data_IF_087347262203
#
_entry.id   IF_087347262203
#
_cell.length_a   1.000
_cell.length_b   1.000
_cell.length_c   1.000
_cell.angle_alpha   90.00
_cell.angle_beta   90.00
_cell.angle_gamma   90.00
#
_symmetry.space_group_name_H-M   'P 1'
#
loop_
_entity.id
_entity.type
_entity.pdbx_description
1 polymer ?
#
# COMPACT_ATOMS: atom_id res chain seq x y z
N UNK A 1 13.70 -3.34 -1.44
CA UNK A 1 15.23 -2.95 -1.01
C UNK A 1 14.73 -0.98 -0.68
N UNK A 2 15.46 -0.74 -0.13
CA UNK A 2 15.69 0.85 0.11
C UNK A 2 16.61 1.69 0.73
N UNK A 3 16.87 2.77 0.48
CA UNK A 3 18.14 3.76 0.56
C UNK A 3 17.16 4.10 2.08
N UNK A 4 18.70 4.13 3.59
CA UNK A 4 18.45 4.31 4.63
C UNK A 4 17.16 5.96 4.85
N UNK A 5 16.70 5.75 5.81
CA UNK A 5 16.02 7.14 6.22
C UNK A 5 15.68 6.38 8.04
N UNK A 6 16.86 6.91 8.91
CA UNK A 6 17.06 7.10 10.22
C UNK A 6 16.55 7.64 10.82
N UNK A 7 15.37 7.28 11.53
CA UNK A 7 14.47 7.87 12.32
C UNK A 7 14.26 9.49 12.69
N UNK A 8 15.63 9.11 13.17
CA UNK A 8 16.32 10.28 14.04
C UNK A 8 16.81 11.76 13.28
N UNK A 9 16.46 12.65 13.68
CA UNK A 9 16.35 14.03 13.34
C UNK A 9 15.59 15.01 11.81
N UNK A 10 16.25 15.86 11.46
CA UNK A 10 14.71 16.83 10.88
C UNK A 10 14.38 16.20 9.85
N UNK A 11 12.88 16.60 9.11
CA UNK A 11 12.71 15.70 7.81
C UNK A 11 13.27 16.06 7.20
N UNK A 12 13.73 17.12 6.21
CA UNK A 12 14.54 17.62 5.36
C UNK A 12 15.83 16.67 5.17
N UNK A 13 16.63 16.61 6.37
CA UNK A 13 17.85 16.04 6.53
C UNK A 13 17.84 14.59 6.18
N UNK A 14 16.83 14.14 6.96
CA UNK A 14 16.35 12.50 6.42
C UNK A 14 16.03 12.56 5.03
N UNK A 15 15.24 13.33 4.15
CA UNK A 15 15.36 12.67 3.05
C UNK A 15 16.71 13.21 1.95
N UNK A 16 17.55 14.50 2.82
CA UNK A 16 18.86 14.52 1.60
C UNK A 16 19.77 12.97 2.24
N UNK A 17 20.20 12.93 3.52
CA UNK A 17 20.60 11.87 3.56
C UNK A 17 20.01 10.87 2.83
N UNK A 18 19.04 10.31 2.75
CA UNK A 18 18.48 9.12 1.60
C UNK A 18 18.70 9.30 0.20
N UNK A 19 18.68 10.31 -0.08
CA UNK A 19 18.96 10.52 -1.76
C UNK A 19 20.34 10.23 -2.05
N UNK A 20 21.35 10.82 -0.69
CA UNK A 20 23.03 10.82 -0.76
C UNK A 20 23.37 9.06 -0.28
N UNK A 21 22.48 8.10 0.20
CA UNK A 21 22.87 6.96 0.23
C UNK A 21 23.21 6.36 -0.68
N UNK A 22 24.36 5.75 -0.50
CA UNK A 22 25.23 4.60 -1.25
C UNK A 22 25.02 3.24 -1.18
N UNK A 23 24.02 3.18 0.08
CA UNK A 23 24.16 1.92 0.58
C UNK A 23 22.43 1.49 0.22
N UNK A 24 22.19 -0.02 -0.13
CA UNK A 24 20.87 -0.54 -0.42
C UNK A 24 20.64 -1.43 0.85
N UNK A 25 19.56 -1.58 1.57
CA UNK A 25 18.96 -2.44 2.59
C UNK A 25 19.17 -3.35 1.94
N UNK A 26 19.51 -5.01 3.24
CA UNK A 26 18.36 -6.08 2.78
C UNK A 26 17.16 -6.26 2.25
N UNK A 27 16.52 -6.80 1.21
CA UNK A 27 15.21 -7.15 1.11
C UNK A 27 14.45 -7.24 2.31
N UNK A 28 13.48 -6.02 2.14
CA UNK A 28 12.57 -6.19 3.33
C UNK A 28 11.23 -6.44 2.96
N UNK A 29 10.32 -7.62 3.42
CA UNK A 29 9.23 -8.39 3.08
C UNK A 29 8.37 -6.83 3.06
N UNK A 30 7.28 -7.07 2.35
CA UNK A 30 6.05 -6.62 2.40
C UNK A 30 4.75 -7.66 2.58
N UNK A 31 4.68 -7.22 3.79
CA UNK A 31 3.40 -7.99 4.93
C UNK A 31 1.89 -7.79 4.57
N UNK A 32 1.00 -8.78 4.49
CA UNK A 32 -0.18 -8.68 4.28
C UNK A 32 -0.56 -9.82 5.46
N UNK A 33 -1.66 -9.48 5.92
CA UNK A 33 -2.38 -10.74 6.93
C UNK A 33 -3.55 -10.83 6.50
N UNK A 34 -4.04 -12.37 6.52
CA UNK A 34 -5.46 -13.24 6.37
C UNK A 34 -5.38 -13.11 7.63
N UNK A 35 -6.73 -12.31 8.22
CA UNK A 35 -7.18 -12.90 9.34
C UNK A 35 -8.29 -13.55 9.54
N UNK A 36 -8.32 -15.02 10.09
CA UNK A 36 -10.02 -16.00 10.13
C UNK A 36 -10.30 -15.38 11.32
N UNK A 37 -11.17 -14.51 11.40
CA UNK A 37 -12.10 -14.54 12.61
C UNK A 37 -13.61 -15.42 12.58
N UNK A 38 -14.01 -15.37 14.07
CA UNK A 38 -15.66 -16.33 13.67
C UNK A 38 -16.42 -15.63 12.59
N UNK A 39 -16.67 -14.18 12.64
CA UNK A 39 -17.24 -13.42 11.77
C UNK A 39 -17.08 -13.25 10.20
N UNK A 40 -16.05 -13.79 10.19
CA UNK A 40 -15.41 -13.71 8.59
C UNK A 40 -14.23 -13.77 8.59
N UNK A 41 -13.42 -13.52 7.06
CA UNK A 41 -12.46 -13.43 6.69
C UNK A 41 -11.95 -12.16 6.37
N UNK A 42 -11.06 -11.27 7.20
CA UNK A 42 -10.25 -9.80 7.43
C UNK A 42 -9.11 -10.24 6.72
N UNK A 43 -8.64 -8.85 6.15
CA UNK A 43 -7.81 -8.57 5.53
C UNK A 43 -7.02 -7.45 5.85
N UNK A 44 -5.52 -7.50 6.50
CA UNK A 44 -5.09 -6.61 6.63
C UNK A 44 -3.93 -5.78 5.99
N UNK A 45 -3.83 -4.68 5.23
CA UNK A 45 -3.23 -4.36 3.87
C UNK A 45 -3.06 -5.41 3.14
N UNK A 46 -3.25 -4.72 1.45
CA UNK A 46 -3.12 -5.72 0.05
C UNK A 46 -1.74 -5.58 -0.11
N UNK A 47 -0.83 -5.33 0.22
CA UNK A 47 0.35 -5.64 -0.19
C UNK A 47 1.20 -4.42 -1.30
N UNK A 48 1.82 -4.97 -2.30
CA UNK A 48 2.35 -3.71 -2.91
C UNK A 48 1.74 -4.84 -4.42
N UNK A 49 1.46 -3.99 -5.47
CA UNK A 49 1.07 -4.58 -7.29
C UNK A 49 1.89 -5.22 -7.72
N UNK A 50 2.56 -6.67 -8.40
CA UNK A 50 3.17 -6.41 -9.42
C UNK A 50 3.60 -5.62 -10.48
N UNK A 51 2.50 -4.98 -10.59
CA UNK A 51 2.59 -4.14 -11.51
C UNK A 51 3.43 -2.57 -11.64
N UNK A 52 4.38 -2.58 -9.91
CA UNK A 52 5.24 -1.69 -9.76
C UNK A 52 6.28 -1.98 -10.69
N UNK A 53 6.83 -2.75 -10.81
CA UNK A 53 7.63 -3.08 -11.53
C UNK A 53 7.55 -2.41 -13.19
N UNK A 54 6.37 -1.77 -13.95
CA UNK A 54 5.96 -1.48 -14.96
C UNK A 54 6.41 -0.16 -15.17
N UNK A 55 7.07 0.43 -16.36
CA UNK A 55 7.15 2.21 -16.72
C UNK A 55 5.69 2.97 -16.68
N UNK A 56 5.57 3.53 -15.79
CA UNK A 56 4.54 4.30 -15.09
C UNK A 56 3.88 4.14 -14.23
N UNK A 57 3.99 3.39 -13.75
CA UNK A 57 3.35 3.00 -12.34
C UNK A 57 3.12 3.99 -10.98
N UNK A 58 4.43 4.38 -10.80
CA UNK A 58 4.14 5.47 -9.91
C UNK A 58 3.74 6.59 -10.71
N UNK A 59 3.17 7.21 -9.41
CA UNK A 59 2.61 8.91 -10.17
C UNK A 59 3.60 9.83 -10.40
N UNK A 60 3.57 10.81 -11.45
CA UNK A 60 4.56 11.82 -11.66
C UNK A 60 5.27 12.65 -10.57
N UNK A 61 3.97 12.72 -9.85
CA UNK A 61 4.87 13.37 -8.48
C UNK A 61 5.17 12.50 -7.17
N UNK A 62 5.64 11.66 -7.13
CA UNK A 62 6.43 10.45 -6.90
C UNK A 62 8.16 10.45 -7.46
N UNK A 63 8.31 11.77 -7.57
CA UNK A 63 10.23 12.00 -8.69
C UNK A 63 11.11 11.04 -7.29
N UNK A 64 10.72 10.63 -6.29
CA UNK A 64 11.67 10.26 -5.22
C UNK A 64 11.89 8.46 -4.90
N UNK A 65 10.50 8.09 -5.12
CA UNK A 65 9.91 6.82 -4.95
C UNK A 65 11.04 5.40 -5.57
N UNK A 66 11.27 5.61 -7.15
CA UNK A 66 12.09 5.25 -7.81
C UNK A 66 13.76 5.09 -7.39
N UNK A 67 13.95 5.50 -7.18
CA UNK A 67 14.98 6.37 -6.75
C UNK A 67 15.81 5.80 -4.91
N UNK A 68 14.72 6.27 -4.28
CA UNK A 68 14.87 5.55 -2.36
C UNK A 68 14.13 3.98 -2.89
N UNK A 69 13.40 3.61 -3.17
CA UNK A 69 13.16 1.87 -3.19
C UNK A 69 13.27 1.35 -4.64
N UNK A 70 13.60 0.24 -4.26
CA UNK A 70 13.43 -1.19 -5.09
C UNK A 70 12.53 -2.06 -5.44
N UNK A 71 11.90 -2.34 -5.58
CA UNK A 71 10.27 -3.48 -5.72
C UNK A 71 10.62 -4.73 -6.24
N UNK A 72 10.74 -5.99 -5.71
CA UNK A 72 10.87 -7.29 -6.78
C UNK A 72 9.35 -8.06 -5.93
N UNK A 73 8.73 -7.83 -6.69
CA UNK A 73 7.39 -8.61 -6.82
C UNK A 73 6.98 -8.90 -7.85
N UNK A 74 7.01 -10.30 -7.57
CA UNK A 74 6.50 -11.40 -8.57
C UNK A 74 5.08 -11.22 -8.81
N UNK A 75 4.54 -11.62 -9.91
CA UNK A 75 2.70 -11.72 -9.76
C UNK A 75 2.32 -12.71 -9.24
N UNK A 76 3.41 -13.82 -8.68
CA UNK A 76 2.77 -14.41 -7.86
C UNK A 76 2.03 -14.36 -6.21
N UNK A 77 3.51 -12.66 -5.96
CA UNK A 77 3.10 -12.13 -4.93
C UNK A 77 2.18 -10.83 -4.71
N UNK A 78 1.52 -10.72 -6.16
CA UNK A 78 0.05 -9.87 -5.64
C UNK A 78 -0.99 -11.14 -4.62
N UNK A 79 -1.68 -9.83 -4.45
CA UNK A 79 -2.42 -10.45 -3.19
C UNK A 79 -3.76 -11.59 -3.74
N UNK A 80 -3.97 -11.16 -5.11
CA UNK A 80 -4.87 -12.16 -5.35
C UNK A 80 -4.51 -13.63 -5.71
N UNK A 81 -2.99 -13.38 -5.84
CA UNK A 81 -2.29 -14.78 -6.43
C UNK A 81 -2.32 -15.45 -4.74
N UNK A 82 -1.86 -14.73 -3.80
CA UNK A 82 -1.55 -15.05 -2.50
C UNK A 82 -3.25 -15.10 -2.11
N UNK A 83 -4.00 -14.49 -1.69
CA UNK A 83 -5.38 -15.15 -1.65
C UNK A 83 -5.74 -16.47 -2.38
N UNK A 84 -5.53 -16.63 -3.36
CA UNK A 84 -6.08 -18.17 -3.96
C UNK A 84 -4.75 -19.40 -3.83
N UNK A 85 -3.93 -19.20 -3.52
CA UNK A 85 -2.64 -19.89 -2.74
C UNK A 85 -2.86 -20.60 -1.40
N UNK A 86 -3.84 -19.61 -0.22
CA UNK A 86 -4.27 -19.91 0.67
C UNK A 86 -5.92 -20.36 0.40
N UNK A 87 -6.83 -20.86 -0.70
CA UNK A 87 -7.77 -21.38 -0.95
C UNK A 87 -8.99 -20.00 -0.55
N UNK A 88 -8.64 -19.00 -0.85
CA UNK A 88 -9.48 -17.79 0.03
C UNK A 88 -10.40 -17.15 -1.68
N UNK A 89 -10.77 -17.03 -2.09
CA UNK A 89 -11.40 -16.13 -3.32
C UNK A 89 -11.60 -14.62 -2.62
N UNK A 90 -11.04 -13.20 -3.61
CA UNK A 90 -11.64 -12.39 -3.04
C UNK A 90 -12.79 -12.05 -2.64
N UNK A 91 -13.99 -12.44 -2.89
CA UNK A 91 -15.15 -12.33 -2.63
C UNK A 91 -15.55 -13.19 -1.57
N UNK A 92 -14.91 -13.65 -0.81
CA UNK A 92 -14.96 -14.69 0.67
C UNK A 92 -14.66 -13.75 1.28
N UNK A 93 -13.54 -12.45 1.36
CA UNK A 93 -13.39 -11.46 2.29
C UNK A 93 -14.53 -10.90 2.79
N UNK A 94 -14.50 -10.41 3.61
CA UNK A 94 -15.92 -9.99 4.63
C UNK A 94 -15.21 -8.07 4.71
N UNK A 95 -14.06 -7.55 4.72
CA UNK A 95 -13.52 -6.69 5.00
C UNK A 95 -12.15 -7.02 4.46
N UNK A 96 -11.36 -5.62 3.92
CA UNK A 96 -10.40 -4.89 4.31
C UNK A 96 -9.87 -4.03 5.32
N UNK A 97 -8.95 -4.32 6.33
CA UNK A 97 -8.44 -3.03 6.67
C UNK A 97 -6.97 -2.11 6.30
N UNK A 98 -6.83 -0.88 5.75
CA UNK A 98 -5.83 -0.57 5.72
C UNK A 98 -4.77 -0.02 6.92
N UNK A 99 -4.00 -0.09 7.00
CA UNK A 99 -2.83 0.11 8.56
C UNK A 99 -2.85 2.08 7.59
N UNK A 100 -2.25 1.89 6.27
CA UNK A 100 -1.95 3.12 5.91
C UNK A 100 -2.48 3.19 4.14
N UNK A 101 -2.25 3.94 3.56
CA UNK A 101 -2.11 4.20 1.66
C UNK A 101 -1.30 4.53 1.05
N UNK A 102 0.34 3.73 1.86
CA UNK A 102 1.21 3.97 1.08
C UNK A 102 1.34 2.56 0.18
N UNK A 103 1.97 3.00 -1.09
CA UNK A 103 2.05 1.90 -2.06
C UNK A 103 2.44 0.54 -1.73
N UNK A 104 3.09 0.27 -0.92
CA UNK A 104 3.14 -1.20 -0.02
C UNK A 104 2.55 -1.53 0.60
N UNK A 105 1.43 -1.16 1.19
CA UNK A 105 0.19 -1.50 2.08
C UNK A 105 -0.83 -1.50 1.30
N UNK A 106 -1.21 -0.60 0.06
CA UNK A 106 -2.40 -0.24 -0.37
C UNK A 106 -2.43 -0.24 -1.87
N UNK A 107 -0.88 -0.71 -2.46
CA UNK A 107 -1.05 -1.12 -3.83
C UNK A 107 -1.71 -2.40 -4.38
N UNK A 108 -1.58 -3.27 -3.78
CA UNK A 108 -2.78 -4.52 -4.28
C UNK A 108 -4.44 -3.91 -4.32
N UNK A 109 -5.01 -2.79 -3.83
CA UNK A 109 -6.30 -2.38 -3.83
C UNK A 109 -7.09 -2.68 -5.00
N UNK A 110 -6.44 -2.02 -6.78
CA UNK A 110 -6.91 -1.92 -7.86
C UNK A 110 -7.62 -3.81 -8.12
N UNK A 111 -6.40 -4.31 -8.09
CA UNK A 111 -6.53 -5.69 -8.26
C UNK A 111 -7.63 -6.59 -7.91
N UNK A 112 -7.52 -6.11 -6.19
CA UNK A 112 -8.10 -6.57 -5.32
C UNK A 112 -9.59 -6.34 -5.29
N UNK A 113 -10.23 -5.03 -5.86
CA UNK A 113 -11.40 -4.38 -5.94
C UNK A 113 -11.84 -4.51 -7.40
N UNK A 114 -10.75 -4.74 -8.57
CA UNK A 114 -11.45 -5.58 -9.81
C UNK A 114 -12.06 -7.00 -9.87
N UNK A 115 -11.36 -7.72 -8.47
CA UNK A 115 -12.16 -9.12 -8.26
C UNK A 115 -12.78 -9.35 -7.32
N UNK A 116 -13.25 -7.85 -6.27
CA UNK A 116 -14.32 -8.17 -5.29
C UNK A 116 -15.05 -6.80 -5.27
N UNK A 117 -15.76 -6.38 -6.41
CA UNK A 117 -16.32 -5.13 -6.25
C UNK A 117 -17.16 -4.07 -5.28
N UNK A 118 -17.94 -5.24 -4.62
CA UNK A 118 -18.48 -4.73 -3.35
C UNK A 118 -17.79 -5.47 -1.83
N UNK A 119 -16.46 -5.30 -1.51
CA UNK A 119 -15.40 -5.60 -0.78
C UNK A 119 -15.32 -3.91 0.29
N UNK A 120 -15.63 -4.18 1.48
CA UNK A 120 -15.50 -2.89 2.01
C UNK A 120 -13.97 -2.39 2.49
N UNK A 121 -13.83 -1.46 2.29
CA UNK A 121 -12.04 -1.18 2.31
C UNK A 121 -12.37 -0.12 3.76
N UNK A 122 -11.57 -0.28 4.52
CA UNK A 122 -11.49 0.45 6.08
C UNK A 122 -10.34 1.23 6.41
N UNK A 123 -10.44 2.77 6.38
CA UNK A 123 -8.90 3.32 6.69
C UNK A 123 -9.32 3.99 7.70
N UNK A 124 -8.61 4.59 8.76
CA UNK A 124 -8.30 5.62 9.50
C UNK A 124 -9.35 7.28 8.85
N UNK A 125 -9.95 7.82 10.11
CA UNK A 125 -10.04 9.17 9.44
C UNK A 125 -9.14 9.88 9.60
N UNK A 126 -7.50 9.85 10.26
CA UNK A 126 -6.76 10.59 10.58
C UNK A 126 -5.94 10.47 9.34
N UNK A 127 -5.78 9.48 8.68
CA UNK A 127 -5.02 9.03 7.79
C UNK A 127 -5.92 9.55 7.10
N UNK A 128 -7.57 9.43 6.29
CA UNK A 128 -7.81 9.77 5.04
C UNK A 128 -7.96 11.29 5.26
N UNK A 129 -8.19 11.68 6.60
CA UNK A 129 -7.95 13.39 6.09
C UNK A 129 -6.62 13.99 5.58
N UNK A 130 -5.58 13.30 6.41
CA UNK A 130 -3.82 13.62 6.21
C UNK A 130 -4.01 13.33 4.21
N UNK A 131 -4.37 11.86 3.59
CA UNK A 131 -3.55 11.85 2.28
C UNK A 131 -4.93 11.18 1.56
N UNK A 132 -5.54 10.43 2.16
CA UNK A 132 -6.55 10.38 0.85
C UNK A 132 -7.69 11.66 0.60
N UNK A 133 -7.80 12.41 1.67
CA UNK A 133 -8.34 14.03 0.59
C UNK A 133 -7.17 14.19 -0.13
N UNK A 134 -6.32 14.49 -0.80
CA UNK A 134 -4.84 14.96 -0.95
C UNK A 134 -4.14 13.96 -1.59
N UNK A 135 -4.91 13.87 -2.86
CA UNK A 135 -4.15 12.62 -3.61
C UNK A 135 -3.04 12.72 -3.96
N UNK A 136 -2.57 14.00 -5.03
CA UNK A 136 -1.39 14.86 -5.37
C UNK A 136 -0.24 14.87 -4.31
N UNK A 137 -0.72 15.13 -2.92
CA UNK A 137 0.03 14.76 -1.83
C UNK A 137 0.63 13.62 -1.40
N UNK A 138 -0.15 13.01 -1.34
CA UNK A 138 -0.21 11.10 -0.78
C UNK A 138 0.55 10.71 -2.04
N UNK A 139 0.63 10.86 -3.30
CA UNK A 139 1.33 10.83 -4.32
C UNK A 139 3.14 10.94 -3.97
N UNK A 140 3.19 11.97 -3.47
CA UNK A 140 4.31 12.60 -3.10
C UNK A 140 5.03 11.61 -2.25
N UNK A 141 4.25 11.43 -1.34
CA UNK A 141 4.72 10.78 0.13
C UNK A 141 4.94 8.96 0.07
N UNK A 142 4.53 8.67 -0.87
CA UNK A 142 4.57 6.86 -0.92
C UNK A 142 3.66 6.72 -1.47
N UNK A 143 2.13 6.87 -1.59
CA UNK A 143 0.99 6.49 -2.72
C UNK A 143 0.94 6.38 -3.28
N UNK A 144 -0.14 5.49 -4.16
CA UNK A 144 0.12 5.52 -5.70
C UNK A 144 -1.72 5.85 -6.06
N UNK A 145 -2.03 6.87 -5.74
CA UNK A 145 -3.77 7.04 -5.53
C UNK A 145 -4.02 7.26 -7.30
N UNK A 146 -2.99 6.88 -8.44
CA UNK A 146 -3.43 6.54 -9.72
C UNK A 146 -4.00 5.46 -9.64
N UNK A 147 -3.69 4.70 -9.23
CA UNK A 147 -3.98 2.98 -8.88
C UNK A 147 -4.95 3.02 -7.58
N UNK A 148 -5.78 3.34 -7.21
CA UNK A 148 -7.12 3.32 -6.34
C UNK A 148 -8.12 2.85 -6.83
N UNK A 149 -9.06 2.12 -6.90
CA UNK A 149 -10.17 1.64 -7.17
C UNK A 149 -10.99 3.34 -7.96
N UNK A 150 -11.54 3.07 -9.14
CA UNK A 150 -12.43 3.96 -9.28
C UNK A 150 -13.21 4.71 -8.47
N UNK A 151 -13.53 6.30 -8.60
CA UNK A 151 -14.53 6.42 -7.13
C UNK A 151 -14.46 6.31 -5.79
N UNK A 152 -12.72 5.46 -5.67
CA UNK A 152 -12.57 5.28 -4.47
C UNK A 152 -13.10 5.86 -3.18
N UNK A 153 -13.65 5.41 -2.26
CA UNK A 153 -14.65 5.91 -1.04
C UNK A 153 -14.70 4.89 -0.24
N UNK A 154 -13.60 4.52 0.52
CA UNK A 154 -13.02 3.84 1.76
C UNK A 154 -14.09 4.37 3.03
N UNK A 155 -14.46 3.30 3.69
CA UNK A 155 -15.43 3.37 4.90
C UNK A 155 -14.46 4.03 5.76
N UNK A 156 -14.41 5.09 6.79
CA UNK A 156 -13.91 6.10 7.47
C UNK A 156 -14.08 5.11 8.82
N UNK A 157 -13.02 4.37 9.82
CA UNK A 157 -13.28 4.42 11.14
C UNK A 157 -12.43 5.49 11.99
N UNK A 158 -13.36 6.06 13.05
CA UNK A 158 -12.00 6.23 14.41
C UNK A 158 -11.81 5.54 15.35
N UNK A 159 -10.77 5.13 15.46
CA UNK A 159 -10.36 4.25 16.74
C UNK A 159 -10.48 4.94 18.29
N UNK A 160 -11.19 6.06 18.45
CA UNK A 160 -11.63 6.76 19.74
C UNK A 160 -12.64 5.95 19.97
N UNK A 161 -12.61 5.33 20.96
CA UNK A 161 -13.44 4.54 22.08
C UNK A 161 -13.23 5.12 22.99
#
# INVERSE_FOLDING_TARGET
MMRSQPASGYPIIRRLRSVCDRQWTHPLPVGVFLIRHPEGLFLFDTGQSPCCNDTGYFPRAALFNKVLSNFTIEPSDGIVQLLSQQGVKPTDLKAVILSHLHNDHAGGLEDLIAAAPDLPVYVSREHWKAFGEHPFFAGMEGATPNHWPKDFSPKIIDYED
#
